data_IF_908252893676
#
_entry.id   IF_908252893676
#
_cell.length_a   1.000
_cell.length_b   1.000
_cell.length_c   1.000
_cell.angle_alpha   90.00
_cell.angle_beta   90.00
_cell.angle_gamma   90.00
#
_symmetry.space_group_name_H-M   'P 1'
#
loop_
_entity.id
_entity.type
_entity.pdbx_description
1 polymer ?
#
# COMPACT_ATOMS: atom_id res chain seq x y z
N UNK A 1 13.32 24.66 -23.00
CA UNK A 1 12.23 23.55 -22.56
C UNK A 1 11.99 22.54 -22.73
N UNK A 2 12.07 21.70 -21.10
CA UNK A 2 11.80 19.87 -21.94
C UNK A 2 10.35 20.02 -21.36
N UNK A 3 9.77 19.43 -21.97
CA UNK A 3 8.49 18.83 -21.66
C UNK A 3 7.99 18.60 -20.48
N UNK A 4 7.42 19.31 -19.52
CA UNK A 4 6.38 18.67 -18.37
C UNK A 4 5.91 17.59 -18.39
N UNK A 5 6.37 16.48 -18.75
CA UNK A 5 5.75 15.49 -18.45
C UNK A 5 5.17 14.75 -16.92
N UNK A 6 4.00 15.32 -16.10
CA UNK A 6 3.88 14.94 -15.09
C UNK A 6 3.20 13.58 -14.77
N UNK A 7 3.98 12.57 -15.29
CA UNK A 7 3.49 11.02 -15.11
C UNK A 7 1.92 11.18 -15.34
N UNK A 8 1.09 11.93 -16.36
CA UNK A 8 -0.18 11.57 -16.27
C UNK A 8 -0.78 10.21 -16.23
N UNK A 9 -2.02 10.42 -15.89
CA UNK A 9 -2.84 9.45 -15.83
C UNK A 9 -3.26 8.74 -17.33
N UNK A 10 -2.90 7.41 -17.73
CA UNK A 10 -3.29 6.97 -18.85
C UNK A 10 -4.92 6.56 -19.00
N UNK A 11 -5.99 6.88 -19.72
CA UNK A 11 -6.83 6.74 -20.03
C UNK A 11 -7.52 5.41 -20.49
N UNK A 12 -7.99 4.36 -20.11
CA UNK A 12 -8.58 3.39 -20.27
C UNK A 12 -9.32 3.45 -21.27
N UNK A 13 -9.05 2.57 -22.41
CA UNK A 13 -9.55 2.41 -23.63
C UNK A 13 -10.88 1.89 -23.67
N UNK A 14 -11.42 0.68 -22.25
CA UNK A 14 -12.28 0.37 -21.74
C UNK A 14 -12.80 0.39 -20.76
N UNK A 15 -14.02 0.98 -19.79
CA UNK A 15 -14.09 1.29 -19.05
C UNK A 15 -14.38 -0.03 -18.23
N UNK A 16 -13.86 -0.79 -18.23
CA UNK A 16 -14.33 -2.26 -17.78
C UNK A 16 -13.41 -3.03 -16.16
N UNK A 17 -13.50 -2.00 -15.37
CA UNK A 17 -12.52 -2.20 -14.25
C UNK A 17 -13.13 -3.55 -13.25
N UNK A 18 -12.20 -4.43 -12.36
CA UNK A 18 -12.45 -5.63 -12.21
C UNK A 18 -12.01 -5.62 -10.60
N UNK A 19 -12.62 -6.44 -9.63
CA UNK A 19 -11.47 -5.82 -8.21
C UNK A 19 -10.64 -7.32 -8.25
N UNK A 20 -9.79 -7.00 -8.04
CA UNK A 20 -8.70 -7.79 -7.49
C UNK A 20 -8.97 -8.43 -6.32
N UNK A 21 -9.36 -10.02 -6.61
CA UNK A 21 -9.84 -11.38 -5.98
C UNK A 21 -8.76 -11.58 -4.85
N UNK A 22 -8.71 -12.29 -3.67
CA UNK A 22 -7.73 -12.19 -2.73
C UNK A 22 -6.77 -13.03 -2.58
N UNK A 23 -6.31 -13.77 -3.89
CA UNK A 23 -5.52 -14.23 -4.82
C UNK A 23 -4.55 -13.37 -5.22
N UNK A 24 -4.82 -12.39 -6.12
CA UNK A 24 -4.68 -11.60 -7.36
C UNK A 24 -3.89 -10.44 -5.89
N UNK A 25 -4.58 -10.18 -5.10
CA UNK A 25 -4.67 -8.82 -4.33
C UNK A 25 -3.47 -9.22 -3.34
N UNK A 26 -2.84 -10.15 -2.82
CA UNK A 26 -1.84 -10.41 -1.81
C UNK A 26 -0.91 -10.86 -2.49
N UNK A 27 -1.01 -11.51 -4.01
CA UNK A 27 0.17 -12.08 -5.04
C UNK A 27 1.32 -10.19 -5.44
N UNK A 28 0.10 -9.71 -5.85
CA UNK A 28 0.12 -7.97 -5.85
C UNK A 28 1.62 -7.32 -5.03
N UNK A 29 0.62 -7.62 -3.76
CA UNK A 29 1.14 -6.91 -2.50
C UNK A 29 2.81 -7.43 -2.40
N UNK A 30 2.57 -8.85 -2.04
CA UNK A 30 3.81 -9.44 -2.36
C UNK A 30 4.75 -9.39 -3.22
N UNK A 31 4.63 -8.66 -4.02
CA UNK A 31 6.06 -8.74 -5.56
C UNK A 31 6.19 -7.22 -5.43
N UNK A 32 4.68 -6.05 -5.08
CA UNK A 32 5.23 -5.03 -4.85
C UNK A 32 6.22 -4.33 -3.61
N UNK A 33 5.53 -5.11 -2.82
CA UNK A 33 6.29 -4.52 -1.74
C UNK A 33 7.84 -5.34 -1.66
N UNK A 34 7.67 -6.69 -2.26
CA UNK A 34 9.18 -7.64 -1.96
C UNK A 34 8.97 -8.54 -0.51
N UNK A 35 7.66 -8.58 -0.68
CA UNK A 35 7.40 -9.20 0.61
C UNK A 35 7.45 -11.06 0.45
N UNK A 36 7.81 -12.15 0.97
CA UNK A 36 7.09 -13.45 1.01
C UNK A 36 5.66 -13.61 1.22
N UNK A 37 5.01 -14.46 0.31
CA UNK A 37 3.83 -14.57 0.13
C UNK A 37 2.87 -14.33 1.83
N UNK A 38 3.47 -15.68 2.50
CA UNK A 38 3.57 -15.66 3.68
C UNK A 38 3.43 -14.75 4.75
N UNK A 39 4.06 -13.73 4.61
CA UNK A 39 4.08 -12.20 5.29
C UNK A 39 3.48 -10.63 4.74
N UNK A 40 2.89 -11.47 3.48
CA UNK A 40 1.91 -10.28 3.43
C UNK A 40 1.00 -9.91 4.26
N UNK A 41 0.14 -10.80 5.40
CA UNK A 41 -0.82 -10.52 6.01
C UNK A 41 -1.18 -11.91 6.44
N UNK A 42 -0.78 -11.91 8.04
CA UNK A 42 -1.49 -12.80 9.31
C UNK A 42 -2.53 -11.93 10.30
N UNK A 43 -3.93 -12.39 10.12
CA UNK A 43 -4.78 -12.30 10.93
C UNK A 43 -4.27 -12.33 12.36
N UNK A 44 -4.40 -11.25 13.05
CA UNK A 44 -3.61 -11.73 14.51
C UNK A 44 -2.51 -12.68 15.03
N UNK A 45 -1.66 -12.35 13.96
CA UNK A 45 -0.49 -13.29 13.67
C UNK A 45 -0.54 -14.64 13.74
N UNK A 46 -1.69 -15.38 12.72
CA UNK A 46 -2.00 -16.59 13.00
C UNK A 46 -2.79 -16.98 12.16
N UNK A 47 -3.00 -16.14 11.31
CA UNK A 47 -4.71 -16.77 10.14
C UNK A 47 -3.75 -16.07 8.97
N UNK A 48 -3.56 -16.86 7.65
CA UNK A 48 -3.60 -16.16 6.70
C UNK A 48 -4.62 -15.29 5.98
N UNK A 49 -4.64 -13.96 5.87
CA UNK A 49 -5.63 -12.95 5.59
C UNK A 49 -6.63 -13.40 4.70
N UNK A 50 -5.90 -14.07 3.24
CA UNK A 50 -6.78 -14.85 1.72
C UNK A 50 -7.89 -15.80 2.69
N UNK A 51 -7.57 -16.07 3.68
CA UNK A 51 -8.34 -17.49 4.17
C UNK A 51 -9.65 -16.93 5.32
N UNK A 52 -9.25 -15.61 5.97
CA UNK A 52 -10.16 -15.16 6.93
C UNK A 52 -10.87 -14.01 5.91
N UNK A 53 -10.36 -13.43 4.72
CA UNK A 53 -11.01 -12.17 4.50
C UNK A 53 -11.39 -12.45 2.52
N UNK A 54 -11.54 -14.29 2.55
CA UNK A 54 -11.78 -14.42 1.29
C UNK A 54 -12.91 -14.39 0.50
N UNK A 55 -13.80 -14.77 0.89
CA UNK A 55 -15.32 -14.55 0.73
C UNK A 55 -15.11 -12.77 1.01
N UNK A 56 -14.82 -12.06 1.71
CA UNK A 56 -15.36 -10.35 1.29
C UNK A 56 -14.65 -9.60 0.81
N UNK A 57 -13.27 -10.34 -0.13
CA UNK A 57 -12.75 -10.10 -1.45
C UNK A 57 -12.85 -10.76 -2.61
N UNK A 58 -14.12 -10.97 -2.80
CA UNK A 58 -14.38 -11.94 -3.79
C UNK A 58 -14.65 -12.97 -4.01
N UNK A 59 -13.50 -13.37 -3.47
CA UNK A 59 -13.44 -15.29 -3.26
C UNK A 59 -14.27 -16.07 -2.75
N UNK A 60 -14.46 -17.78 -2.93
CA UNK A 60 -14.87 -18.58 -2.53
C UNK A 60 -15.00 -19.54 -1.37
N UNK A 61 -15.56 -19.48 -0.57
CA UNK A 61 -15.41 -20.71 0.54
C UNK A 61 -16.74 -22.29 0.82
N UNK A 62 -15.91 -22.83 -0.44
CA UNK A 62 -17.08 -24.65 -0.20
C UNK A 62 -16.91 -25.26 1.10
N UNK A 63 -15.58 -25.56 1.32
CA UNK A 63 -15.36 -26.06 2.46
C UNK A 63 -15.66 -25.96 3.77
N UNK A 64 -15.50 -24.52 4.37
CA UNK A 64 -15.69 -24.08 5.43
C UNK A 64 -17.29 -23.68 6.03
N UNK A 65 -17.69 -22.63 4.90
CA UNK A 65 -19.11 -21.73 5.35
C UNK A 65 -20.47 -22.21 3.79
N UNK A 66 -19.62 -23.26 2.68
CA UNK A 66 -20.68 -23.89 1.66
C UNK A 66 -20.57 -22.58 0.73
N UNK A 67 -19.50 -21.66 0.45
CA UNK A 67 -20.04 -20.32 -0.63
C UNK A 67 -19.18 -20.78 -1.67
N UNK A 68 -20.27 -21.04 -2.84
CA UNK A 68 -19.97 -22.00 -4.26
C UNK A 68 -19.79 -20.70 -5.17
N UNK A 69 -19.72 -19.74 -4.83
CA UNK A 69 -19.84 -18.55 -6.28
C UNK A 69 -19.20 -17.65 -5.52
N UNK A 70 -19.11 -16.64 -6.04
CA UNK A 70 -18.73 -15.05 -5.58
C UNK A 70 -19.64 -14.42 -5.64
N UNK A 71 -19.78 -13.10 -4.70
CA UNK A 71 -20.76 -12.30 -4.87
C UNK A 71 -20.61 -11.41 -6.02
N UNK A 72 -22.19 -11.16 -7.04
CA UNK A 72 -22.24 -10.56 -7.64
C UNK A 72 -21.77 -8.90 -8.00
N UNK A 73 -21.54 -8.96 -6.63
CA UNK A 73 -21.43 -7.17 -6.29
C UNK A 73 -20.40 -7.16 -5.43
N UNK A 74 -19.49 -6.29 -5.02
CA UNK A 74 -18.90 -5.94 -3.97
C UNK A 74 -19.61 -5.79 -2.51
N UNK A 75 -19.08 -6.67 -1.40
CA UNK A 75 -19.90 -6.79 -0.31
C UNK A 75 -19.07 -5.02 0.48
N UNK A 76 -19.93 -4.85 1.60
CA UNK A 76 -20.00 -3.76 2.30
C UNK A 76 -18.11 -4.02 3.11
N UNK A 77 -18.55 -4.98 3.09
CA UNK A 77 -17.25 -5.17 3.88
C UNK A 77 -15.77 -5.39 3.58
N UNK A 78 -15.83 -5.34 2.25
CA UNK A 78 -14.81 -5.51 1.06
C UNK A 78 -13.83 -3.98 1.70
N UNK A 79 -14.14 -3.04 1.57
CA UNK A 79 -12.85 -2.16 1.87
C UNK A 79 -12.22 -2.10 3.04
N UNK A 80 -12.76 -2.72 4.18
CA UNK A 80 -12.19 -3.25 5.16
C UNK A 80 -11.00 -3.99 5.26
N UNK A 81 -11.75 -5.27 4.59
CA UNK A 81 -10.98 -6.44 4.24
C UNK A 81 -9.21 -5.64 3.49
N UNK A 82 -9.78 -5.02 2.39
CA UNK A 82 -8.28 -4.48 1.58
C UNK A 82 -7.63 -3.77 2.45
N UNK A 83 -8.14 -3.03 3.15
CA UNK A 83 -7.49 -1.85 4.20
C UNK A 83 -6.58 -2.75 5.06
N UNK A 84 -7.43 -4.07 5.56
CA UNK A 84 -6.49 -5.06 6.55
C UNK A 84 -5.29 -5.34 6.04
N UNK A 85 -5.45 -6.24 4.68
CA UNK A 85 -4.59 -6.40 4.05
C UNK A 85 -3.41 -5.86 3.56
N UNK A 86 -3.94 -4.72 3.41
CA UNK A 86 -2.88 -3.71 2.73
C UNK A 86 -2.04 -3.27 3.99
N UNK A 87 -2.36 -2.92 4.90
CA UNK A 87 -1.94 -2.49 6.00
C UNK A 87 -0.80 -2.95 6.89
N UNK A 88 -1.58 -4.10 6.90
CA UNK A 88 -0.55 -5.53 7.64
C UNK A 88 0.72 -5.56 5.82
N UNK A 89 0.48 -6.00 5.14
CA UNK A 89 1.68 -5.97 3.82
C UNK A 89 2.40 -4.98 4.06
N UNK A 90 2.54 -3.46 3.92
CA UNK A 90 2.73 -2.18 4.18
C UNK A 90 3.66 -2.21 6.03
N UNK A 91 2.99 -2.70 6.86
CA UNK A 91 3.52 -2.63 7.77
C UNK A 91 5.00 -3.97 7.96
N UNK A 92 4.77 -5.05 7.53
CA UNK A 92 5.77 -5.72 7.73
C UNK A 92 6.74 -5.42 6.29
N UNK A 93 6.69 -4.96 5.23
CA UNK A 93 7.45 -4.19 4.96
C UNK A 93 8.34 -2.94 5.55
N UNK A 94 7.71 -1.81 5.96
CA UNK A 94 8.35 -0.86 6.72
C UNK A 94 8.75 -1.29 8.27
N UNK A 95 8.73 -2.36 8.76
CA UNK A 95 9.75 -2.99 9.55
C UNK A 95 10.71 -3.44 9.19
N UNK A 96 11.24 -3.82 7.77
CA UNK A 96 12.40 -4.61 6.89
C UNK A 96 13.46 -3.11 6.82
N UNK A 97 12.34 -2.38 6.26
CA UNK A 97 13.09 -0.74 5.84
C UNK A 97 13.59 -0.09 6.80
N UNK A 98 13.07 -0.14 7.81
CA UNK A 98 13.62 0.20 9.02
C UNK A 98 15.00 -0.27 10.11
N UNK A 99 14.74 -1.47 10.32
CA UNK A 99 15.43 -2.42 10.90
C UNK A 99 16.49 -2.57 9.93
N UNK A 100 16.58 -2.10 8.63
CA UNK A 100 17.65 -2.84 7.70
C UNK A 100 17.82 -1.75 6.97
N UNK A 101 18.23 -1.15 7.37
CA UNK A 101 18.37 0.38 6.01
C UNK A 101 19.08 0.02 5.02
N UNK A 102 20.17 -0.62 5.26
CA UNK A 102 21.30 -0.76 4.14
C UNK A 102 20.09 -1.78 3.24
N UNK A 103 19.43 -2.57 3.69
CA UNK A 103 18.55 -3.48 2.91
C UNK A 103 17.43 -3.09 2.55
N UNK A 104 16.99 -1.95 2.47
CA UNK A 104 16.00 -1.01 2.37
C UNK A 104 15.26 -0.98 0.86
N UNK A 105 14.44 -1.24 0.75
CA UNK A 105 13.27 -1.44 -0.69
C UNK A 105 12.68 0.09 -1.15
N UNK A 106 11.66 -0.16 -0.19
CA UNK A 106 10.99 1.29 -0.65
C UNK A 106 10.93 2.30 0.20
N UNK A 107 11.64 2.60 1.45
CA UNK A 107 12.15 3.56 2.14
C UNK A 107 13.48 3.81 2.27
N UNK A 108 14.09 3.00 0.98
CA UNK A 108 15.92 3.83 1.31
C UNK A 108 16.09 5.17 1.12
N UNK A 109 17.00 5.25 2.20
CA UNK A 109 17.60 6.32 2.62
C UNK A 109 16.90 7.68 3.38
N UNK A 110 15.42 7.48 3.87
CA UNK A 110 14.93 8.19 4.40
C UNK A 110 15.41 7.76 5.44
N UNK A 111 15.92 9.10 6.29
CA UNK A 111 17.00 9.31 7.27
C UNK A 111 15.46 9.85 8.60
N UNK A 112 15.65 9.01 9.75
CA UNK A 112 14.72 9.71 10.66
C UNK A 112 15.32 10.03 11.92
N UNK A 113 14.99 11.20 12.56
CA UNK A 113 15.46 12.08 13.79
C UNK A 113 15.68 10.89 14.85
N UNK A 114 16.41 11.31 15.37
CA UNK A 114 15.92 10.66 17.07
C UNK A 114 14.76 10.48 17.97
N UNK A 115 14.22 11.69 17.47
CA UNK A 115 12.46 11.00 17.94
C UNK A 115 11.25 10.90 17.26
N UNK A 116 12.23 10.20 16.10
CA UNK A 116 11.69 9.18 15.01
C UNK A 116 10.63 10.30 14.00
N UNK A 117 10.92 11.37 13.94
CA UNK A 117 10.53 12.53 12.64
C UNK A 117 11.63 12.20 11.58
N UNK A 118 11.23 12.61 10.14
CA UNK A 118 11.52 12.45 9.19
C UNK A 118 12.42 13.48 9.24
N UNK A 119 13.77 13.18 8.52
CA UNK A 119 15.13 14.62 8.88
C UNK A 119 14.78 15.58 8.53
N UNK A 120 14.54 15.25 6.93
CA UNK A 120 14.03 16.22 6.33
C UNK A 120 13.01 15.98 5.02
N UNK A 121 11.59 16.55 5.20
CA UNK A 121 10.89 15.78 4.50
C UNK A 121 10.94 16.23 3.22
N UNK A 122 11.61 17.35 2.57
CA UNK A 122 11.61 17.65 1.36
C UNK A 122 13.06 16.88 0.58
N UNK A 123 13.83 16.20 1.48
CA UNK A 123 14.71 15.49 1.11
C UNK A 123 14.31 14.78 -0.08
N UNK A 124 15.22 14.53 -1.27
CA UNK A 124 15.61 13.82 -2.46
C UNK A 124 15.10 12.22 -1.84
N UNK A 125 15.36 11.79 -1.08
CA UNK A 125 14.70 10.63 -0.75
C UNK A 125 14.00 10.16 -0.10
N UNK A 126 12.75 11.12 0.23
CA UNK A 126 11.44 11.12 0.59
C UNK A 126 10.83 11.08 -1.06
N UNK A 127 11.42 11.98 -1.65
CA UNK A 127 10.48 12.27 -2.83
C UNK A 127 10.60 10.43 -4.05
N UNK A 128 12.05 9.83 -3.49
CA UNK A 128 11.96 8.68 -3.90
C UNK A 128 11.08 7.86 -3.55
N UNK A 129 11.57 7.45 -2.56
CA UNK A 129 10.16 6.59 -1.78
C UNK A 129 9.18 6.63 -2.02
N UNK A 130 8.05 7.83 -2.33
CA UNK A 130 7.07 8.28 -2.53
C UNK A 130 6.83 7.79 -3.98
N UNK A 131 7.53 8.23 -4.97
CA UNK A 131 7.83 7.75 -6.25
C UNK A 131 8.28 6.27 -6.41
N UNK A 132 8.59 5.27 -5.51
CA UNK A 132 8.71 4.07 -5.42
C UNK A 132 7.42 3.34 -5.05
N UNK A 133 6.94 3.72 -3.90
CA UNK A 133 5.67 3.76 -3.74
C UNK A 133 4.36 3.66 -4.92
N UNK A 134 4.67 4.51 -5.71
CA UNK A 134 3.69 4.61 -6.48
C UNK A 134 3.77 3.87 -7.80
N UNK A 135 4.97 3.78 -8.21
CA UNK A 135 5.32 2.94 -9.40
C UNK A 135 4.92 1.10 -9.39
N UNK A 136 5.44 0.71 -7.89
CA UNK A 136 5.07 -0.42 -7.52
C UNK A 136 3.83 -0.39 -7.09
N UNK A 137 2.65 0.14 -6.83
CA UNK A 137 1.28 -0.27 -7.18
C UNK A 137 0.84 0.44 -8.42
N UNK A 138 0.96 1.33 -8.87
CA UNK A 138 -0.18 1.81 -9.84
C UNK A 138 0.90 1.73 -11.41
N UNK A 139 2.30 1.39 -11.49
CA UNK A 139 2.95 1.02 -12.44
C UNK A 139 3.47 2.52 -13.51
N UNK A 140 2.96 3.30 -12.97
CA UNK A 140 3.03 4.98 -13.44
C UNK A 140 4.23 5.59 -12.79
N UNK A 141 4.98 7.08 -13.24
CA UNK A 141 4.79 8.00 -12.24
C UNK A 141 3.94 8.80 -11.04
N UNK A 142 3.92 9.29 -10.17
CA UNK A 142 3.14 9.83 -9.19
C UNK A 142 3.19 11.75 -10.01
N UNK A 143 2.17 11.77 -9.91
CA UNK A 143 2.20 13.50 -10.48
C UNK A 143 2.69 14.35 -9.50
N UNK A 144 2.68 15.21 -9.90
CA UNK A 144 3.35 16.75 -8.58
C UNK A 144 2.47 16.38 -7.64
N UNK A 145 1.39 16.85 -7.55
CA UNK A 145 0.34 16.64 -6.80
C UNK A 145 0.05 15.67 -5.94
N UNK A 146 -0.13 14.37 -6.42
CA UNK A 146 0.08 13.77 -5.90
C UNK A 146 0.98 12.91 -4.79
N UNK A 147 2.74 13.53 -5.01
CA UNK A 147 4.10 13.34 -4.45
C UNK A 147 3.37 14.62 -3.41
N UNK A 148 3.34 15.57 -3.81
CA UNK A 148 2.99 16.92 -3.42
C UNK A 148 2.31 16.58 -1.79
N UNK A 149 1.44 15.81 -2.11
CA UNK A 149 0.15 15.60 -0.87
C UNK A 149 0.56 14.33 0.18
N UNK A 150 2.07 13.54 -0.55
CA UNK A 150 2.46 12.60 0.10
C UNK A 150 3.09 13.10 0.88
N UNK A 151 3.80 13.58 1.01
CA UNK A 151 4.93 14.68 1.02
C UNK A 151 4.67 15.60 2.61
N UNK A 152 3.32 15.89 2.27
CA UNK A 152 2.56 16.82 2.97
C UNK A 152 1.85 16.41 3.96
N UNK A 153 1.54 15.35 3.99
CA UNK A 153 1.18 14.14 5.17
C UNK A 153 1.94 13.83 6.20
N UNK A 154 3.25 13.81 5.95
CA UNK A 154 4.33 13.73 7.08
C UNK A 154 4.32 15.03 8.28
N UNK A 155 3.76 15.96 8.05
CA UNK A 155 2.86 17.52 9.01
C UNK A 155 1.96 17.00 9.58
N UNK A 156 1.07 16.54 9.05
CA UNK A 156 -0.37 16.09 9.17
C UNK A 156 -0.53 14.90 10.59
N UNK A 157 0.55 13.66 9.95
CA UNK A 157 0.87 12.91 10.72
C UNK A 157 1.70 13.65 12.07
N UNK A 158 2.63 14.23 12.04
CA UNK A 158 3.67 14.54 13.05
C UNK A 158 2.10 15.51 14.07
N UNK A 159 1.64 16.49 13.24
CA UNK A 159 0.61 17.07 14.42
C UNK A 159 -0.56 16.26 15.59
N UNK A 160 -0.54 14.77 14.82
CA UNK A 160 -1.52 13.79 15.93
C UNK A 160 -0.67 13.40 17.27
N UNK A 161 0.49 14.06 17.08
CA UNK A 161 1.42 13.78 18.42
C UNK A 161 1.79 12.05 18.86
N UNK A 162 1.67 11.31 17.61
CA UNK A 162 2.23 10.03 17.54
C UNK A 162 3.44 9.73 17.68
N UNK A 163 4.02 9.27 18.62
CA UNK A 163 5.30 8.80 19.10
C UNK A 163 6.19 8.55 17.79
N UNK A 164 6.24 7.81 16.82
CA UNK A 164 7.11 7.80 16.01
C UNK A 164 6.59 8.20 14.90
N UNK A 165 6.78 9.11 14.40
CA UNK A 165 5.49 10.12 13.37
C UNK A 165 6.04 10.03 11.86
N UNK A 166 7.63 9.56 11.84
CA UNK A 166 7.78 9.25 10.36
C UNK A 166 7.81 7.94 9.97
N UNK A 167 7.74 6.96 11.00
CA UNK A 167 7.10 5.19 10.72
C UNK A 167 5.41 5.68 10.71
N UNK A 168 4.68 6.20 10.96
CA UNK A 168 3.28 6.24 10.76
C UNK A 168 3.01 7.10 9.53
N UNK A 169 4.05 7.94 9.30
CA UNK A 169 3.93 8.59 7.70
C UNK A 169 4.01 7.41 6.77
N UNK A 170 5.20 6.38 6.53
CA UNK A 170 5.53 5.51 6.03
C UNK A 170 4.10 4.48 5.46
N UNK A 171 3.55 4.15 6.93
CA UNK A 171 2.14 3.36 7.16
C UNK A 171 1.33 3.97 6.37
N UNK A 172 0.99 5.52 6.47
CA UNK A 172 -0.16 6.36 6.04
C UNK A 172 -0.13 6.24 4.58
N UNK A 173 1.02 6.80 3.72
CA UNK A 173 1.56 6.99 2.52
C UNK A 173 1.58 5.38 2.18
N UNK A 174 1.91 4.55 2.59
CA UNK A 174 1.66 2.75 1.85
C UNK A 174 0.38 2.35 2.19
N UNK A 175 -0.39 2.83 3.08
CA UNK A 175 -1.92 2.41 2.80
C UNK A 175 -2.43 3.09 2.21
N UNK A 176 -2.52 4.33 2.17
CA UNK A 176 -3.03 5.26 0.84
C UNK A 176 -2.51 4.70 -0.36
N UNK A 177 -2.00 4.42 -0.91
CA UNK A 177 -1.54 3.86 -2.11
C UNK A 177 -1.84 3.01 -2.65
N UNK A 178 -1.78 1.94 -1.53
CA UNK A 178 -1.55 0.60 -2.21
C UNK A 178 -3.41 -0.14 -1.64
N UNK A 179 -4.48 0.81 -0.99
CA UNK A 179 -5.78 0.78 -1.17
C UNK A 179 -6.75 1.73 -2.15
N UNK A 180 -6.14 2.17 -2.81
CA UNK A 180 -6.48 3.15 -3.69
C UNK A 180 -7.74 2.32 -4.47
N UNK A 181 -8.09 3.16 -5.43
CA UNK A 181 -8.92 2.33 -6.45
C UNK A 181 -8.10 1.95 -7.59
N UNK A 182 -6.62 2.75 -7.79
CA UNK A 182 -5.61 2.42 -8.98
C UNK A 182 -4.96 1.29 -8.70
N UNK A 183 -5.05 0.57 -7.31
CA UNK A 183 -3.85 -0.08 -6.82
C UNK A 183 -4.92 -1.65 -6.69
N UNK A 184 -6.21 -1.43 -6.44
CA UNK A 184 -7.14 -2.50 -6.12
C UNK A 184 -7.64 -2.85 -7.35
N UNK A 185 -8.36 -1.94 -8.03
CA UNK A 185 -8.64 -2.60 -9.29
C UNK A 185 -7.70 -2.77 -10.97
N UNK A 186 -8.14 -3.26 -11.20
CA UNK A 186 -7.57 -3.69 -12.88
C UNK A 186 -8.34 -3.62 -13.96
#
# INVERSE_FOLDING_TARGET
MTPGWDGGVAKSQKGNLRFKGPERLSLDLAHALELPASSVCNELGQYPCQTVHGVALGGVDPYQHSVYETAPVTGATTPIAVERTVLSACNARIALDVNTPAAAVVFKDVVLTADGKLADAASPSVATAVTSLVRRAWLRDPTRDERDTLVRLSADVQATGVASPGVAWMQAACLSVFSSAEAVFY
#
